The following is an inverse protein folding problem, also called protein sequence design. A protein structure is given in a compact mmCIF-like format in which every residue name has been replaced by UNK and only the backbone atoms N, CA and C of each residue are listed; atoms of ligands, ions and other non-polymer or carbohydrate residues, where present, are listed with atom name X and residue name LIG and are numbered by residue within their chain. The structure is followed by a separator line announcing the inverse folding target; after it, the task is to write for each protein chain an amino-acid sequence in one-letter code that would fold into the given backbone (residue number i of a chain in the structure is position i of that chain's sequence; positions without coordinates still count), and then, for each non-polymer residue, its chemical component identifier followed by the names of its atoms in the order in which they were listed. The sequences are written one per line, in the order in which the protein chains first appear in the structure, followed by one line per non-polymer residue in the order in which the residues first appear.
data_IF_945338607886
#
_entry.id   IF_945338607886
#
_cell.length_a   1.000
_cell.length_b   1.000
_cell.length_c   1.000
_cell.angle_alpha   90.00
_cell.angle_beta   90.00
_cell.angle_gamma   90.00
#
_symmetry.space_group_name_H-M   'P 1'
#
loop_
_entity.id
_entity.type
_entity.pdbx_description
1 polymer ?
#
# COMPACT_ATOMS: atom_id res chain seq x y z
N UNK A 1 -19.60 -11.12 -5.31
CA UNK A 1 -20.30 -9.55 -4.89
C UNK A 1 -19.79 -9.27 -3.73
N UNK A 2 -18.54 -8.46 -3.95
CA UNK A 2 -17.70 -7.68 -2.79
C UNK A 2 -17.52 -6.36 -3.04
N UNK A 3 -16.90 -6.01 -3.73
CA UNK A 3 -16.74 -4.53 -4.40
C UNK A 3 -18.00 -3.91 -4.26
N UNK A 4 -19.12 -4.45 -5.10
CA UNK A 4 -20.96 -3.34 -4.94
C UNK A 4 -21.14 -3.39 -3.42
N UNK A 5 -20.96 -4.36 -3.19
CA UNK A 5 -21.42 -3.84 -1.26
C UNK A 5 -20.38 -2.67 -0.36
N UNK A 6 -19.04 -2.74 -0.67
CA UNK A 6 -18.00 -1.55 -0.23
C UNK A 6 -18.51 0.07 -0.87
N UNK A 7 -18.95 -0.55 -2.46
CA UNK A 7 -19.23 0.79 -3.04
C UNK A 7 -20.71 1.15 -3.21
N UNK A 8 -21.55 0.99 -1.95
CA UNK A 8 -22.96 1.22 -1.95
C UNK A 8 -22.53 2.26 -0.97
N UNK A 9 -21.61 2.14 -0.02
CA UNK A 9 -21.35 3.21 1.07
C UNK A 9 -21.26 5.14 0.33
N UNK A 10 -22.34 5.83 0.79
CA UNK A 10 -22.17 6.95 0.56
C UNK A 10 -20.83 8.22 0.52
N UNK A 11 -20.49 8.01 1.90
CA UNK A 11 -18.80 7.84 2.16
C UNK A 11 -17.81 7.75 1.12
N UNK A 12 -18.04 6.66 1.05
CA UNK A 12 -17.03 6.12 -0.10
C UNK A 12 -17.18 6.65 -1.31
N UNK A 13 -18.62 6.92 -1.91
CA UNK A 13 -18.85 7.51 -2.92
C UNK A 13 -18.47 8.58 -3.13
N UNK A 14 -19.29 9.76 -2.25
CA UNK A 14 -18.68 11.35 -1.86
C UNK A 14 -16.99 11.01 -2.24
N UNK A 15 -15.88 10.28 -1.46
CA UNK A 15 -14.27 10.64 -1.66
C UNK A 15 -14.39 10.08 -3.20
N UNK A 16 -14.76 9.23 -3.37
CA UNK A 16 -14.41 8.75 -4.95
C UNK A 16 -14.71 10.30 -6.02
N UNK A 17 -15.86 10.57 -5.83
CA UNK A 17 -16.27 11.83 -6.54
C UNK A 17 -15.18 13.25 -6.31
N UNK A 18 -15.07 13.30 -4.96
CA UNK A 18 -14.50 14.79 -4.59
C UNK A 18 -12.67 14.94 -5.14
N UNK A 19 -12.24 13.50 -5.69
CA UNK A 19 -10.42 13.40 -5.68
C UNK A 19 -10.59 12.57 -6.87
N UNK A 20 -9.31 12.52 -7.43
CA UNK A 20 -8.84 11.57 -8.36
C UNK A 20 -8.16 10.28 -7.18
N UNK A 21 -8.27 9.23 -7.58
CA UNK A 21 -7.85 7.77 -6.99
C UNK A 21 -6.63 7.10 -7.41
N UNK A 22 -5.04 7.10 -6.75
CA UNK A 22 -4.26 6.19 -7.29
C UNK A 22 -4.49 4.95 -6.16
N UNK A 23 -4.97 4.19 -6.43
CA UNK A 23 -5.62 2.63 -6.31
C UNK A 23 -4.21 1.63 -6.34
N UNK A 24 -3.82 0.72 -5.19
CA UNK A 24 -3.19 -0.40 -5.48
C UNK A 24 -3.93 -1.31 -4.64
N UNK A 25 -3.95 -2.81 -4.73
CA UNK A 25 -4.17 -3.89 -3.99
C UNK A 25 -3.39 -4.46 -2.65
N UNK A 26 -3.65 -4.73 -1.96
CA UNK A 26 -3.14 -5.57 -0.92
C UNK A 26 -3.30 -7.31 -1.21
N UNK A 27 -3.68 -7.94 -0.17
CA UNK A 27 -4.19 -9.06 -0.11
C UNK A 27 -5.84 -9.34 -0.27
N UNK A 28 -6.29 -8.65 0.51
CA UNK A 28 -7.88 -9.42 0.85
C UNK A 28 -8.73 -8.86 -0.09
N UNK A 29 -8.41 -8.03 -1.00
CA UNK A 29 -9.00 -8.09 -3.06
C UNK A 29 -9.06 -9.27 -3.47
N UNK A 30 -8.16 -10.68 -3.26
CA UNK A 30 -8.17 -12.05 -3.60
C UNK A 30 -8.39 -12.59 -2.03
N UNK A 31 -7.68 -12.88 -1.31
CA UNK A 31 -7.53 -13.61 -0.31
C UNK A 31 -5.98 -13.39 1.20
N UNK A 32 -6.70 -13.25 2.15
CA UNK A 32 -5.62 -13.29 3.35
C UNK A 32 -4.66 -14.16 3.33
N UNK A 33 -3.13 -12.85 3.27
CA UNK A 33 -1.99 -13.98 3.31
C UNK A 33 -1.41 -14.25 2.01
N UNK A 34 -2.19 -14.08 0.64
CA UNK A 34 -1.33 -14.22 -0.64
C UNK A 34 -0.40 -14.31 -0.34
N UNK A 35 0.57 -14.74 -1.79
CA UNK A 35 1.80 -14.65 -2.21
C UNK A 35 1.96 -15.28 -3.53
N UNK A 36 1.99 -14.42 -4.52
CA UNK A 36 2.42 -15.61 -5.84
C UNK A 36 1.35 -16.21 -6.13
N UNK A 37 1.66 -17.03 -6.72
CA UNK A 37 0.54 -18.33 -7.18
C UNK A 37 0.08 -19.32 -5.71
N UNK A 38 -0.11 -18.68 -4.89
CA UNK A 38 -0.04 -19.55 -3.79
C UNK A 38 -1.32 -18.51 -2.58
N UNK A 39 -1.93 -19.51 -2.22
CA UNK A 39 -2.83 -19.91 -1.23
C UNK A 39 -2.19 -19.85 0.23
N UNK A 40 -2.53 -19.09 1.00
CA UNK A 40 -2.31 -19.59 2.42
C UNK A 40 -3.17 -21.00 2.95
N UNK A 41 -4.20 -20.77 2.14
CA UNK A 41 -5.56 -22.12 3.18
C UNK A 41 -5.59 -23.53 2.15
N UNK A 42 -3.90 -23.29 1.28
CA UNK A 42 -3.60 -24.53 0.73
C UNK A 42 -4.45 -25.50 -0.43
N UNK A 43 -5.31 -24.32 -1.43
CA UNK A 43 -6.11 -24.85 -2.23
C UNK A 43 -5.28 -25.05 -3.41
N UNK A 44 -5.60 -25.73 -3.99
CA UNK A 44 -5.04 -25.92 -5.23
C UNK A 44 -4.21 -24.66 -6.32
N UNK A 45 -3.07 -24.36 -6.96
CA UNK A 45 -2.54 -23.46 -7.52
C UNK A 45 -3.46 -23.06 -8.50
N UNK A 46 -4.41 -24.15 -9.49
CA UNK A 46 -5.05 -23.63 -10.42
C UNK A 46 -6.72 -22.81 -10.20
N UNK A 47 -7.00 -23.57 -9.20
CA UNK A 47 -8.17 -22.74 -8.35
C UNK A 47 -7.76 -21.46 -7.65
N UNK A 48 -6.86 -21.21 -7.34
CA UNK A 48 -6.33 -20.55 -6.74
C UNK A 48 -6.03 -19.24 -8.14
N UNK A 49 -5.23 -19.55 -9.14
CA UNK A 49 -5.23 -18.69 -10.32
C UNK A 49 -6.54 -18.34 -10.89
N UNK A 50 -7.76 -18.96 -11.04
CA UNK A 50 -9.12 -19.34 -11.25
C UNK A 50 -9.47 -17.86 -10.46
N UNK A 51 -9.04 -17.90 -9.05
CA UNK A 51 -10.10 -16.72 -8.25
C UNK A 51 -8.88 -15.91 -8.32
N UNK A 52 -7.94 -15.86 -8.49
CA UNK A 52 -7.10 -13.92 -8.50
C UNK A 52 -7.43 -13.66 -9.67
N UNK A 53 -8.04 -14.69 -10.94
CA UNK A 53 -8.40 -13.83 -12.24
C UNK A 53 -9.83 -12.95 -11.93
N UNK A 54 -10.55 -13.56 -11.30
CA UNK A 54 -12.06 -13.45 -10.80
C UNK A 54 -11.93 -12.16 -10.22
N UNK A 55 -10.71 -12.04 -8.96
CA UNK A 55 -10.98 -10.93 -8.68
C UNK A 55 -10.13 -9.27 -8.89
N UNK A 56 -8.89 -9.87 -9.72
CA UNK A 56 -8.51 -8.93 -10.84
C UNK A 56 -9.23 -8.40 -11.81
N UNK A 57 -10.05 -9.11 -12.01
CA UNK A 57 -11.05 -8.30 -13.09
C UNK A 57 -12.47 -7.65 -12.22
N UNK A 58 -12.79 -8.19 -11.26
CA UNK A 58 -13.81 -7.51 -10.39
C UNK A 58 -12.89 -5.83 -9.87
N UNK A 59 -11.77 -6.50 -9.79
CA UNK A 59 -11.43 -4.77 -8.94
C UNK A 59 -10.77 -4.26 -10.13
N UNK A 60 -10.54 -4.06 -11.37
CA UNK A 60 -10.37 -3.56 -12.43
C UNK A 60 -11.76 -2.80 -13.25
N UNK A 61 -13.02 -3.65 -12.84
CA UNK A 61 -14.42 -3.11 -12.95
C UNK A 61 -14.98 -2.01 -11.98
N UNK A 62 -14.70 -2.17 -11.30
CA UNK A 62 -14.69 -1.30 -9.63
C UNK A 62 -13.86 -0.10 -9.56
N UNK A 63 -12.74 -0.11 -10.00
CA UNK A 63 -11.67 1.38 -10.44
C UNK A 63 -11.51 1.93 -11.00
N UNK A 64 -10.97 3.22 -10.69
CA UNK A 64 -10.63 3.91 -12.20
C UNK A 64 -9.47 3.91 -12.51
N UNK A 65 -9.59 2.84 -13.26
CA UNK A 65 -7.50 2.26 -13.51
C UNK A 65 -8.52 2.39 -14.86
N UNK A 66 -6.71 2.96 -15.81
CA UNK A 66 -6.44 2.63 -17.25
C UNK A 66 -6.31 1.64 -17.64
N UNK A 67 -6.66 1.59 -18.89
CA UNK A 67 -6.56 0.61 -20.12
C UNK A 67 -5.54 -0.57 -19.81
N UNK A 68 -4.06 0.05 -19.29
CA UNK A 68 -3.11 -0.31 -19.46
C UNK A 68 -2.81 -1.17 -17.88
N UNK A 69 -4.12 -1.26 -16.75
CA UNK A 69 -4.35 -2.31 -15.93
C UNK A 69 -4.83 -3.40 -16.36
N UNK A 70 -5.40 -3.19 -17.64
CA UNK A 70 -6.88 -4.21 -18.03
C UNK A 70 -6.10 -5.92 -17.30
N UNK A 71 -6.71 -6.79 -16.69
CA UNK A 71 -6.03 -7.96 -16.45
C UNK A 71 -6.19 -9.04 -17.96
N UNK A 72 -5.46 -9.78 -17.45
CA UNK A 72 -5.95 -11.13 -18.89
C UNK A 72 -5.04 -12.28 -17.95
N UNK A 73 -6.20 -13.01 -17.37
CA UNK A 73 -6.77 -13.92 -16.34
C UNK A 73 -5.98 -13.79 -15.14
N UNK A 74 -5.37 -14.28 -14.98
CA UNK A 74 -5.04 -13.98 -13.41
C UNK A 74 -3.96 -12.96 -13.29
N UNK A 75 -3.51 -12.36 -13.95
CA UNK A 75 -2.33 -11.19 -14.47
C UNK A 75 -2.72 -9.85 -14.34
N UNK A 76 -2.29 -9.00 -13.74
CA UNK A 76 -2.55 -7.34 -13.68
C UNK A 76 -1.26 -7.20 -13.67
N UNK A 77 -1.31 -5.51 -14.90
CA UNK A 77 0.00 -4.66 -14.63
C UNK A 77 -0.52 -3.36 -14.18
N UNK A 78 -0.19 -3.89 -11.86
CA UNK A 78 -0.94 -2.77 -11.31
C UNK A 78 0.14 -1.51 -10.94
N UNK A 79 1.48 -2.44 -11.08
CA UNK A 79 2.23 -1.28 -10.83
C UNK A 79 2.94 -0.57 -11.86
N UNK A 80 2.83 0.43 -11.29
CA UNK A 80 3.54 2.00 -12.26
C UNK A 80 4.24 2.79 -12.05
N UNK A 81 4.29 3.86 -12.50
CA UNK A 81 5.16 5.29 -12.38
C UNK A 81 4.01 6.47 -12.60
N UNK A 82 4.32 7.63 -11.85
CA UNK A 82 3.57 8.55 -11.82
C UNK A 82 3.74 9.91 -11.80
N UNK A 83 4.11 10.86 -12.77
CA UNK A 83 5.06 11.60 -12.65
C UNK A 83 4.05 13.12 -12.03
N UNK A 84 4.46 14.03 -11.36
CA UNK A 84 3.26 15.37 -11.31
C UNK A 84 4.11 16.15 -11.25
N UNK A 85 4.50 16.81 -12.66
CA UNK A 85 5.61 17.59 -12.91
C UNK A 85 6.91 17.85 -12.62
N UNK A 86 7.73 18.32 -11.82
CA UNK A 86 8.83 18.08 -11.39
C UNK A 86 8.81 18.16 -10.15
N UNK A 87 7.89 18.25 -9.07
CA UNK A 87 7.22 17.61 -7.53
C UNK A 87 7.65 16.76 -7.20
N UNK A 88 6.98 15.57 -7.64
CA UNK A 88 7.15 14.20 -6.89
C UNK A 88 6.91 12.87 -8.12
N UNK A 89 7.82 11.79 -7.68
CA UNK A 89 7.48 10.66 -8.58
C UNK A 89 6.88 9.55 -8.02
N UNK A 90 5.78 9.37 -8.17
CA UNK A 90 4.93 7.68 -7.08
C UNK A 90 5.28 6.39 -8.16
N UNK A 91 6.16 5.63 -7.42
CA UNK A 91 6.35 4.48 -8.02
C UNK A 91 5.32 3.50 -6.62
N UNK A 92 4.07 3.44 -7.67
CA UNK A 92 2.82 2.43 -7.50
C UNK A 92 3.33 1.46 -7.62
N UNK A 93 3.47 0.31 -6.28
CA UNK A 93 4.21 -1.46 -6.56
C UNK A 93 3.28 -2.20 -5.92
N UNK A 94 3.57 -3.09 -6.75
CA UNK A 94 2.60 -4.52 -5.94
C UNK A 94 3.51 -5.56 -5.73
N UNK A 95 3.27 -5.57 -3.96
CA UNK A 95 3.97 -6.25 -3.64
C UNK A 95 3.45 -7.63 -3.06
N UNK A 96 2.25 -8.59 -3.80
CA UNK A 96 1.55 -9.71 -3.81
C UNK A 96 1.70 -10.45 -5.05
N UNK A 97 1.39 -9.96 -6.57
CA UNK A 97 1.41 -10.87 -7.66
C UNK A 97 2.80 -11.48 -7.72
N UNK A 98 3.57 -10.73 -7.78
CA UNK A 98 5.43 -11.06 -7.78
C UNK A 98 6.05 -11.58 -6.28
N UNK A 99 5.69 -11.59 -5.48
CA UNK A 99 6.06 -11.71 -4.02
C UNK A 99 6.35 -14.16 -4.41
N UNK A 100 7.33 -14.00 -3.76
CA UNK A 100 7.81 -15.08 -3.42
C UNK A 100 8.28 -15.56 -1.45
N UNK A 101 7.35 -16.74 -1.00
CA UNK A 101 8.17 -16.50 0.59
C UNK A 101 9.56 -17.03 0.47
N UNK A 102 10.26 -17.21 -0.24
CA UNK A 102 11.50 -17.57 0.15
C UNK A 102 12.71 -16.76 -0.32
N UNK A 103 12.62 -15.56 -1.28
CA UNK A 103 13.23 -15.05 -2.00
C UNK A 103 13.16 -13.62 -2.58
N UNK A 104 11.69 -12.75 -2.80
CA UNK A 104 11.34 -11.48 -3.36
C UNK A 104 10.10 -11.77 -2.55
N UNK A 105 9.80 -9.78 -3.01
CA UNK A 105 8.43 -9.20 -2.67
C UNK A 105 8.04 -8.31 -4.05
N UNK A 106 9.06 -8.45 -4.87
CA UNK A 106 8.48 -7.49 -6.38
C UNK A 106 8.84 -8.43 -7.78
N UNK A 107 9.63 -9.56 -7.65
CA UNK A 107 9.76 -10.39 -8.66
C UNK A 107 11.15 -9.56 -9.11
N UNK A 108 11.74 -9.86 -10.10
CA UNK A 108 12.69 -9.71 -10.99
C UNK A 108 12.11 -8.32 -11.76
N UNK A 109 11.19 -8.67 -12.52
CA UNK A 109 11.14 -7.70 -13.46
C UNK A 109 10.38 -6.53 -12.85
N UNK A 110 9.74 -6.48 -11.42
CA UNK A 110 9.66 -5.30 -11.12
C UNK A 110 10.30 -4.61 -10.15
N UNK A 111 11.50 -5.50 -9.71
CA UNK A 111 13.03 -4.78 -9.43
C UNK A 111 13.26 -3.90 -10.10
N UNK A 112 13.70 -5.15 -11.21
CA UNK A 112 14.47 -4.12 -12.11
C UNK A 112 13.51 -2.76 -13.24
N UNK A 113 12.59 -3.05 -12.88
CA UNK A 113 11.46 -1.81 -13.58
C UNK A 113 11.94 -0.56 -12.79
N UNK A 114 11.45 -0.99 -10.88
CA UNK A 114 11.63 -0.38 -10.45
C UNK A 114 13.53 0.76 -10.39
N UNK A 115 14.43 0.08 -9.94
CA UNK A 115 15.62 0.88 -10.42
C UNK A 115 15.95 1.77 -11.39
N UNK A 116 15.60 1.20 -12.82
CA UNK A 116 15.39 1.79 -14.57
C UNK A 116 14.47 2.91 -14.06
N UNK A 117 13.79 2.99 -13.18
CA UNK A 117 12.98 4.49 -13.56
C UNK A 117 12.98 4.99 -12.00
N UNK A 118 13.43 4.48 -10.86
CA UNK A 118 14.38 5.37 -9.74
C UNK A 118 15.14 6.44 -10.40
N UNK A 119 14.97 7.71 -10.78
CA UNK A 119 15.64 8.73 -10.88
C UNK A 119 15.36 9.99 -10.40
N UNK A 120 15.25 9.98 -9.12
CA UNK A 120 15.03 11.09 -8.32
C UNK A 120 14.87 10.66 -6.55
N UNK A 121 14.42 11.52 -6.13
CA UNK A 121 14.67 11.68 -4.60
C UNK A 121 13.45 10.79 -3.48
N UNK A 122 13.58 10.23 -2.98
CA UNK A 122 12.45 8.91 -1.97
C UNK A 122 12.48 9.96 -0.82
N UNK A 123 11.57 9.42 0.23
CA UNK A 123 10.86 9.68 1.52
C UNK A 123 10.50 8.33 2.06
N UNK A 124 11.55 7.14 2.56
CA UNK A 124 11.09 6.15 3.58
C UNK A 124 12.15 6.12 4.45
N UNK A 125 11.72 6.03 5.79
CA UNK A 125 12.85 5.93 6.50
C UNK A 125 14.60 5.18 6.73
N UNK A 126 15.28 5.21 6.11
CA UNK A 126 16.28 4.15 5.69
C UNK A 126 17.71 4.80 5.57
N UNK A 127 18.21 4.16 7.22
CA UNK A 127 18.99 4.74 7.42
C UNK A 127 20.65 3.97 6.36
N UNK A 128 21.39 4.57 6.04
CA UNK A 128 22.98 4.28 5.12
C UNK A 128 23.09 2.55 5.53
N UNK A 129 23.27 2.79 6.95
CA UNK A 129 23.44 1.53 7.26
C UNK A 129 22.14 1.09 8.24
N UNK A 130 20.88 0.61 8.00
CA UNK A 130 19.72 -0.45 8.74
C UNK A 130 20.79 -0.76 10.50
N UNK A 131 21.77 -1.57 10.64
CA UNK A 131 22.11 -1.50 12.21
C UNK A 131 22.44 -0.44 12.49
N UNK A 132 23.09 0.73 12.00
CA UNK A 132 23.32 1.74 12.68
C UNK A 132 22.75 2.76 12.36
N UNK A 133 21.82 3.08 13.61
CA UNK A 133 20.86 4.16 13.68
C UNK A 133 21.53 5.60 13.70
N UNK A 134 22.64 5.75 13.63
CA UNK A 134 23.36 7.10 13.61
C UNK A 134 23.77 7.59 12.18
N UNK A 135 23.70 6.37 11.98
CA UNK A 135 24.67 6.43 10.44
C UNK A 135 23.30 7.23 9.21
N UNK A 136 23.58 8.03 8.26
CA UNK A 136 22.68 8.81 7.26
C UNK A 136 21.49 8.63 7.35
N UNK A 137 20.49 9.41 7.51
CA UNK A 137 19.20 9.14 6.71
C UNK A 137 18.96 9.24 4.95
N UNK A 138 18.86 8.55 4.26
CA UNK A 138 18.48 8.72 2.63
C UNK A 138 17.29 9.06 2.70
N UNK A 139 16.49 9.01 3.35
CA UNK A 139 14.56 9.19 3.13
C UNK A 139 13.93 8.99 4.55
N UNK A 140 12.05 9.10 4.80
CA UNK A 140 11.86 9.41 5.99
C UNK A 140 9.99 8.28 5.26
N UNK A 141 9.71 7.15 6.05
CA UNK A 141 8.30 6.41 5.61
C UNK A 141 7.51 7.10 6.37
N UNK A 142 6.44 6.43 5.61
CA UNK A 142 4.85 6.90 6.13
C UNK A 142 4.16 5.59 5.81
N UNK A 143 3.45 5.22 7.26
CA UNK A 143 2.69 4.37 7.40
C UNK A 143 1.22 4.85 8.00
N UNK A 144 0.75 4.06 6.95
CA UNK A 144 -0.89 4.75 7.17
C UNK A 144 -1.71 3.88 8.40
N UNK A 145 -2.42 4.07 9.26
CA UNK A 145 -3.75 3.07 9.77
C UNK A 145 -4.91 2.77 8.99
N UNK A 146 -5.55 2.07 9.48
CA UNK A 146 -6.85 1.19 8.91
C UNK A 146 -8.01 2.84 8.90
N UNK A 147 -8.80 2.84 7.91
CA UNK A 147 -10.26 3.51 7.82
C UNK A 147 -11.07 2.64 8.62
N UNK A 148 -11.00 1.48 8.39
CA UNK A 148 -11.75 0.37 9.65
C UNK A 148 -12.02 -0.67 10.08
N UNK A 149 -10.75 -1.37 9.81
CA UNK A 149 -10.56 -2.61 9.99
C UNK A 149 -9.61 -2.95 11.49
N UNK A 150 -10.24 -3.78 12.52
CA UNK A 150 -10.35 -3.82 13.97
C UNK A 150 -10.74 -3.07 14.79
N UNK A 151 -11.66 -1.98 13.64
CA UNK A 151 -12.86 -0.76 14.80
C UNK A 151 -12.12 0.52 14.80
N UNK A 152 -12.16 0.62 16.09
CA UNK A 152 -11.75 2.40 16.95
C UNK A 152 -10.69 2.11 17.65
N UNK A 153 -9.88 0.76 17.38
CA UNK A 153 -8.19 0.54 17.83
C UNK A 153 -8.17 1.18 19.51
N UNK A 154 -6.50 1.28 19.53
CA UNK A 154 -6.14 1.76 20.92
C UNK A 154 -5.14 2.71 20.49
N UNK A 155 -5.15 3.66 20.86
CA UNK A 155 -4.11 4.85 21.21
C UNK A 155 -2.52 4.23 21.42
N UNK A 156 -2.42 3.88 22.41
CA UNK A 156 -1.02 3.33 22.49
C UNK A 156 -1.39 1.36 23.24
N UNK A 157 -0.87 0.71 22.14
CA UNK A 157 -1.56 -1.02 21.99
C UNK A 157 -0.46 -1.26 22.81
N UNK A 158 -0.70 -2.36 23.66
CA UNK A 158 0.13 -3.06 24.59
C UNK A 158 1.85 -3.29 23.77
N UNK A 159 2.69 -3.07 24.41
CA UNK A 159 4.19 -3.07 23.85
C UNK A 159 4.59 -2.10 22.93
N UNK A 160 3.52 -1.26 22.23
CA UNK A 160 4.44 0.20 21.87
C UNK A 160 5.74 0.81 22.16
N UNK A 161 5.34 1.00 23.28
CA UNK A 161 6.83 1.64 24.25
C UNK A 161 8.29 0.42 23.86
N UNK A 162 7.70 -0.30 23.71
CA UNK A 162 9.00 -1.37 23.70
C UNK A 162 9.26 -1.48 22.48
N UNK A 163 8.46 -1.50 21.59
CA UNK A 163 8.70 -1.59 19.81
C UNK A 163 10.04 -0.13 19.85
N UNK A 164 9.16 1.31 20.19
CA UNK A 164 9.61 2.32 19.89
C UNK A 164 11.24 2.59 20.24
N UNK A 165 11.51 1.80 21.90
CA UNK A 165 12.91 1.96 22.18
C UNK A 165 13.62 0.61 21.57
N UNK A 166 13.34 -0.39 20.88
CA UNK A 166 14.03 -1.12 19.69
C UNK A 166 14.48 -0.84 18.49
N UNK A 167 13.28 0.60 18.34
CA UNK A 167 13.53 0.69 16.30
C UNK A 167 13.88 2.16 17.09
N UNK A 168 14.21 2.76 17.11
CA UNK A 168 14.91 4.48 17.28
C UNK A 168 14.77 5.26 16.16
N UNK A 169 14.99 4.54 14.94
CA UNK A 169 14.30 5.02 13.58
C UNK A 169 12.88 5.69 13.63
N UNK A 170 12.12 4.86 14.39
CA UNK A 170 10.65 5.17 13.96
C UNK A 170 10.18 6.18 15.01
N UNK A 171 9.74 6.94 14.13
CA UNK A 171 9.26 8.57 14.84
C UNK A 171 7.93 8.86 15.59
N UNK A 172 7.29 7.49 14.99
CA UNK A 172 6.15 7.69 15.61
C UNK A 172 5.09 6.62 15.53
N UNK A 173 4.30 6.56 16.78
CA UNK A 173 3.32 5.16 16.74
C UNK A 173 2.00 5.72 17.29
N UNK A 174 0.64 5.10 16.81
CA UNK A 174 -1.00 5.79 17.23
C UNK A 174 -1.59 4.82 16.27
N UNK A 175 -2.66 3.85 16.75
CA UNK A 175 -3.54 2.96 16.22
C UNK A 175 -4.71 3.43 17.12
N UNK A 176 -5.37 4.54 16.65
CA UNK A 176 -7.06 4.61 17.28
C UNK A 176 -7.69 5.09 15.84
N UNK A 177 -8.68 5.02 16.15
CA UNK A 177 -10.10 5.57 15.18
C UNK A 177 -10.07 5.91 13.79
N UNK A 178 -11.12 5.66 12.62
CA UNK A 178 -10.65 6.19 11.41
C UNK A 178 -9.82 7.50 11.10
N UNK A 179 -8.45 6.90 10.63
CA UNK A 179 -7.70 7.83 10.00
C UNK A 179 -7.03 7.97 8.90
N UNK A 180 -7.10 8.77 7.94
CA UNK A 180 -6.44 9.13 6.65
C UNK A 180 -5.18 9.87 6.81
N UNK A 181 -4.16 9.65 6.38
CA UNK A 181 -2.95 10.50 6.00
C UNK A 181 -3.44 11.77 4.95
N UNK A 182 -2.91 12.33 5.95
CA UNK A 182 -2.49 13.78 4.54
C UNK A 182 -1.54 14.05 4.52
N UNK A 183 -0.52 14.26 3.13
CA UNK A 183 0.66 14.98 2.99
C UNK A 183 0.36 16.12 2.03
N UNK A 184 1.38 16.85 2.74
CA UNK A 184 1.56 17.97 1.88
C UNK A 184 2.90 18.54 1.30
N UNK A 185 3.24 18.03 -0.12
CA UNK A 185 4.60 18.18 -1.04
C UNK A 185 5.06 19.33 -1.59
N UNK A 186 5.50 19.94 -1.06
CA UNK A 186 6.33 21.33 -1.38
C UNK A 186 7.20 20.73 -1.79
N UNK A 187 8.39 21.60 -3.24
CA UNK A 187 9.73 21.36 -3.30
C UNK A 187 10.98 21.82 -2.64
N UNK A 188 10.65 21.71 -1.80
CA UNK A 188 11.97 22.10 -0.61
C UNK A 188 11.43 21.37 0.66
N UNK A 189 9.72 20.71 1.16
CA UNK A 189 9.34 20.28 2.05
C UNK A 189 7.99 19.15 1.69
N UNK A 190 8.48 18.21 2.59
CA UNK A 190 7.57 17.14 2.84
C UNK A 190 6.53 17.24 4.16
N UNK A 191 5.43 17.23 4.25
CA UNK A 191 4.61 17.18 5.24
C UNK A 191 3.83 16.21 5.90
N UNK A 192 3.25 15.64 6.66
CA UNK A 192 2.49 14.27 6.91
C UNK A 192 1.65 14.44 8.34
N UNK A 193 0.53 15.16 7.81
CA UNK A 193 -0.41 15.01 8.91
C UNK A 193 -1.26 13.74 9.31
N UNK A 194 -1.31 13.06 10.14
CA UNK A 194 -2.52 11.89 10.54
C UNK A 194 -3.94 12.55 10.87
N UNK A 195 -5.37 12.56 9.84
CA UNK A 195 -6.30 13.52 10.52
C UNK A 195 -7.15 12.02 10.56
N UNK A 196 -7.21 11.89 11.90
CA UNK A 196 -8.45 10.94 12.61
C UNK A 196 -10.02 11.95 12.76
N UNK A 197 -11.06 10.79 12.64
CA UNK A 197 -12.44 11.63 13.32
C UNK A 197 -12.66 11.76 14.46
N UNK A 198 -12.81 12.98 14.76
CA UNK A 198 -13.43 13.49 16.25
C UNK A 198 -13.93 12.31 16.78
N UNK A 199 -14.61 12.49 18.14
CA UNK A 199 -15.09 11.74 19.01
C UNK A 199 -16.38 12.32 18.55
N UNK A 200 -17.41 11.84 18.79
CA UNK A 200 -19.00 12.52 18.51
C UNK A 200 -19.61 12.89 20.50
#
# INVERSE_FOLDING_TARGET
MRFAQYKSDTNLQAAHAALPWIAVFDDHEVQNNWAGDHSDTGIPRGEFRARRAAAFQAYYEHLPLRRAQRPTGPDIRIHRRLVLGDLVDFHVLDTRQYRSPAHTMLGAPQKDWLFHNAHGNFVADVHADFDDPTSPVVATEFVGTSISSEGDGIDHPPGAAALLRANPHRKFDRVSRPQASVCVVASFELEAGCRGAQPR
#
